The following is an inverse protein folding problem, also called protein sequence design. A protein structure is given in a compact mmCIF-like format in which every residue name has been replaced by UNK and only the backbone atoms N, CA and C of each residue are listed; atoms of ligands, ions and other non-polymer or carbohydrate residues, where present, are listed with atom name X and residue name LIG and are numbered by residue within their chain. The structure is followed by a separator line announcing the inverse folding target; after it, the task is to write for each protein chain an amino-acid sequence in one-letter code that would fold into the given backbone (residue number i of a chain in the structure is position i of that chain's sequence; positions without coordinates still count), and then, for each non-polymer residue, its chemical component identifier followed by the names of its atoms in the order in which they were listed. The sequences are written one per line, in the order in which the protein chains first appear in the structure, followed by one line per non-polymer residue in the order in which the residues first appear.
data_IF_481847677634
#
_entry.id   IF_481847677634
#
_cell.length_a   1.000
_cell.length_b   1.000
_cell.length_c   1.000
_cell.angle_alpha   90.00
_cell.angle_beta   90.00
_cell.angle_gamma   90.00
#
_symmetry.space_group_name_H-M   'P 1'
#
loop_
_entity.id
_entity.type
_entity.pdbx_description
1 polymer ?
#
# COMPACT_ATOMS: atom_id res chain seq x y z
N UNK A 1 9.98 -3.15 -10.75
CA UNK A 1 9.37 -2.03 -11.42
C UNK A 1 10.84 -0.29 -11.28
N UNK A 2 11.62 -0.13 -9.90
CA UNK A 2 12.38 1.19 -9.68
C UNK A 2 13.63 0.75 -10.63
N UNK A 3 14.36 -0.21 -10.32
CA UNK A 3 15.51 -0.79 -11.22
C UNK A 3 15.06 0.23 -13.08
N UNK A 4 13.90 -1.00 -13.49
CA UNK A 4 13.34 -1.00 -14.26
C UNK A 4 13.64 0.55 -15.37
N UNK A 5 12.71 1.50 -14.29
CA UNK A 5 12.30 2.97 -14.75
C UNK A 5 13.70 3.66 -14.32
N UNK A 6 14.72 3.35 -13.36
CA UNK A 6 16.47 3.75 -13.83
C UNK A 6 16.56 3.37 -14.38
N UNK A 7 16.90 2.51 -15.27
CA UNK A 7 17.59 1.80 -16.02
C UNK A 7 17.23 2.23 -17.26
N UNK A 8 16.05 2.53 -17.89
CA UNK A 8 15.54 3.12 -18.88
C UNK A 8 15.22 4.36 -18.92
N UNK A 9 15.69 5.23 -17.77
CA UNK A 9 15.44 6.72 -17.36
C UNK A 9 14.18 7.27 -18.00
N UNK A 10 13.20 6.56 -17.52
CA UNK A 10 11.48 6.94 -17.46
C UNK A 10 11.04 7.31 -16.53
N UNK A 11 10.57 8.47 -16.59
CA UNK A 11 9.56 9.44 -15.69
C UNK A 11 8.39 8.48 -15.45
N UNK A 12 8.43 8.35 -14.18
CA UNK A 12 7.19 7.44 -13.70
C UNK A 12 6.56 8.49 -12.59
N UNK A 13 5.51 8.52 -12.53
CA UNK A 13 4.41 9.18 -11.44
C UNK A 13 3.50 8.46 -10.75
N UNK A 14 3.93 7.81 -9.55
CA UNK A 14 2.77 7.01 -9.08
C UNK A 14 1.76 8.10 -8.32
N UNK A 15 0.20 7.49 -8.93
CA UNK A 15 -0.91 7.46 -8.70
C UNK A 15 -0.90 7.37 -6.56
N UNK A 16 -1.71 8.41 -5.67
CA UNK A 16 -2.60 7.81 -4.83
C UNK A 16 -3.47 8.78 -3.90
N UNK A 17 -4.42 8.77 -3.20
CA UNK A 17 -4.98 9.64 -2.64
C UNK A 17 -4.49 11.06 -2.66
N UNK A 18 -5.35 12.30 -3.17
CA UNK A 18 -3.88 13.21 -3.23
C UNK A 18 -3.67 14.23 -1.99
N UNK A 19 -2.47 13.90 -1.63
CA UNK A 19 -1.77 13.93 -0.13
C UNK A 19 -1.70 15.79 0.19
N UNK A 20 -1.75 16.59 -1.39
CA UNK A 20 -1.43 18.01 -1.55
C UNK A 20 -3.07 18.92 -1.27
N UNK A 21 -4.15 17.72 -1.23
CA UNK A 21 -5.56 18.08 -0.89
C UNK A 21 -6.43 17.54 0.28
N UNK A 22 -6.68 16.19 0.10
CA UNK A 22 -7.07 15.35 1.10
C UNK A 22 -6.98 15.01 2.26
N UNK A 23 -5.89 15.33 2.28
CA UNK A 23 -5.15 15.22 3.46
C UNK A 23 -3.78 16.25 4.65
N UNK A 24 -4.76 17.51 3.44
CA UNK A 24 -4.39 18.84 4.56
C UNK A 24 -4.41 19.08 5.55
N UNK A 25 -5.72 18.98 6.45
CA UNK A 25 -6.24 18.75 7.71
C UNK A 25 -5.21 17.86 8.46
N UNK A 26 -4.12 16.84 7.94
CA UNK A 26 -3.64 15.98 9.13
C UNK A 26 -2.63 16.21 8.53
N UNK A 27 -1.77 16.83 7.42
CA UNK A 27 -0.39 17.05 7.05
C UNK A 27 -0.20 18.49 7.80
N UNK A 28 -0.88 19.78 7.68
CA UNK A 28 -0.80 21.04 8.09
C UNK A 28 -0.32 20.78 9.89
N UNK A 29 -0.80 20.41 10.74
CA UNK A 29 -0.49 19.79 12.18
C UNK A 29 0.57 19.61 12.42
N UNK A 30 1.04 18.44 11.22
CA UNK A 30 2.08 17.45 11.38
C UNK A 30 3.23 18.19 11.24
N UNK A 31 3.26 19.36 10.00
CA UNK A 31 4.41 19.50 9.54
C UNK A 31 4.83 21.07 9.80
N UNK A 32 3.46 21.74 10.34
CA UNK A 32 3.54 23.13 10.93
C UNK A 32 3.99 23.38 12.70
N UNK A 33 4.35 21.45 12.96
CA UNK A 33 4.96 21.70 14.29
C UNK A 33 3.85 21.53 15.38
N UNK A 34 2.97 21.66 14.91
CA UNK A 34 1.72 21.99 16.14
C UNK A 34 1.21 20.95 17.34
N UNK A 35 1.64 19.63 16.73
CA UNK A 35 2.00 18.21 17.30
C UNK A 35 3.09 18.35 17.83
N UNK A 36 4.06 18.92 17.90
CA UNK A 36 5.48 18.17 18.34
C UNK A 36 5.95 17.64 17.56
N UNK A 37 7.39 17.15 18.12
CA UNK A 37 7.64 15.35 17.83
C UNK A 37 6.34 14.54 17.68
N UNK A 38 6.39 13.96 15.80
CA UNK A 38 5.40 13.23 15.60
C UNK A 38 6.46 11.57 16.12
N UNK A 39 5.35 10.67 17.21
CA UNK A 39 5.54 9.24 17.09
C UNK A 39 5.06 8.34 16.54
N UNK A 40 3.46 8.58 16.07
CA UNK A 40 2.76 7.51 15.68
C UNK A 40 1.96 8.05 14.27
N UNK A 41 1.12 7.73 13.52
CA UNK A 41 0.03 7.64 12.97
C UNK A 41 -0.58 6.15 13.01
N UNK A 42 -2.14 5.76 13.07
CA UNK A 42 -3.14 4.91 12.90
C UNK A 42 -3.58 4.70 11.51
N UNK A 43 -3.81 4.11 10.64
CA UNK A 43 -4.31 3.81 9.85
C UNK A 43 -5.47 2.46 9.88
N UNK A 44 -6.87 2.89 9.28
CA UNK A 44 -7.82 1.62 9.09
C UNK A 44 -8.06 1.87 7.55
N UNK A 45 -7.68 0.63 7.50
CA UNK A 45 -8.28 -0.21 6.33
C UNK A 45 -8.46 -1.78 5.55
N UNK A 46 -9.00 -1.99 4.94
CA UNK A 46 -9.38 -3.47 4.99
C UNK A 46 -11.20 -3.71 4.12
N UNK A 47 -11.12 -4.85 3.80
CA UNK A 47 -11.05 -5.99 4.56
C UNK A 47 -9.72 -6.76 3.65
N UNK A 48 -9.40 -7.81 4.19
CA UNK A 48 -8.28 -8.57 3.62
C UNK A 48 -8.89 -9.71 2.57
N UNK A 49 -7.88 -10.06 1.39
CA UNK A 49 -8.27 -10.59 0.85
C UNK A 49 -8.58 -12.27 1.09
N UNK A 50 -9.83 -12.75 0.63
CA UNK A 50 -10.56 -14.11 0.96
C UNK A 50 -9.94 -15.41 -0.42
N UNK A 51 -10.30 -16.32 0.31
CA UNK A 51 -10.65 -17.63 -0.69
C UNK A 51 -11.86 -17.47 -1.56
N UNK A 52 -11.64 -18.14 -2.65
CA UNK A 52 -12.55 -17.73 -3.40
C UNK A 52 -13.66 -19.59 -3.71
N UNK A 53 -14.71 -19.56 -3.03
CA UNK A 53 -15.38 -20.57 -3.16
C UNK A 53 -16.88 -20.53 -4.02
N UNK A 54 -16.80 -19.76 -4.97
CA UNK A 54 -17.79 -19.87 -5.85
C UNK A 54 -17.86 -20.92 -6.56
N UNK A 55 -19.20 -21.58 -7.13
CA UNK A 55 -19.90 -22.56 -7.73
C UNK A 55 -19.25 -22.30 -9.23
N UNK A 56 -18.94 -23.63 -10.25
CA UNK A 56 -19.01 -23.55 -11.32
C UNK A 56 -20.33 -22.95 -12.30
N UNK A 57 -20.03 -22.50 -12.96
CA UNK A 57 -20.98 -21.84 -14.23
C UNK A 57 -20.78 -22.23 -15.60
N UNK A 58 -21.64 -22.54 -16.75
CA UNK A 58 -21.40 -22.45 -18.12
C UNK A 58 -20.67 -20.90 -18.83
N UNK A 59 -19.41 -21.48 -18.93
CA UNK A 59 -18.67 -20.51 -19.22
C UNK A 59 -19.52 -19.65 -20.80
N UNK A 60 -19.81 -19.03 -20.73
CA UNK A 60 -20.11 -17.39 -21.61
C UNK A 60 -19.22 -17.69 -23.31
N UNK A 61 -20.03 -17.89 -24.30
CA UNK A 61 -19.17 -18.10 -25.83
C UNK A 61 -18.35 -16.59 -26.17
N UNK A 62 -18.96 -15.40 -24.96
CA UNK A 62 -18.23 -14.05 -26.01
C UNK A 62 -16.65 -13.72 -24.39
N UNK A 63 -16.99 -14.66 -23.71
CA UNK A 63 -15.74 -14.41 -22.82
C UNK A 63 -14.44 -15.36 -23.21
N UNK A 64 -13.32 -15.23 -23.39
CA UNK A 64 -11.63 -16.04 -23.84
C UNK A 64 -11.43 -15.76 -21.56
N UNK A 65 -12.13 -17.05 -21.31
CA UNK A 65 -11.54 -17.45 -20.21
C UNK A 65 -10.45 -17.87 -19.55
N UNK A 66 -9.75 -18.58 -20.02
CA UNK A 66 -8.58 -18.56 -20.07
C UNK A 66 -7.22 -17.58 -19.94
N UNK A 67 -7.72 -16.45 -21.01
CA UNK A 67 -7.18 -15.47 -20.87
C UNK A 67 -7.65 -13.84 -20.04
N UNK A 68 -8.99 -14.34 -19.47
CA UNK A 68 -9.30 -13.60 -18.33
C UNK A 68 -8.64 -14.31 -16.90
N UNK A 69 -8.41 -15.12 -16.81
CA UNK A 69 -7.71 -15.93 -15.49
C UNK A 69 -6.11 -15.11 -15.97
N UNK A 70 -5.77 -15.44 -16.64
CA UNK A 70 -4.14 -14.81 -16.72
C UNK A 70 -3.20 -16.06 -16.45
N UNK A 71 -2.42 -15.14 -15.25
CA UNK A 71 -1.50 -16.27 -14.48
C UNK A 71 -1.77 -16.57 -13.03
N UNK A 72 -3.39 -16.62 -12.49
CA UNK A 72 -3.88 -17.22 -11.78
C UNK A 72 -4.25 -18.71 -11.62
N UNK A 73 -4.11 -19.17 -10.69
CA UNK A 73 -4.20 -20.95 -10.38
C UNK A 73 -6.18 -20.80 -11.37
N UNK A 74 -5.85 -22.14 -11.93
CA UNK A 74 -6.95 -22.13 -12.72
C UNK A 74 -8.09 -22.36 -11.84
N UNK A 75 -9.62 -21.84 -12.55
CA UNK A 75 -10.42 -21.83 -11.28
C UNK A 75 -11.90 -22.15 -12.45
N UNK A 76 -13.01 -22.52 -11.91
CA UNK A 76 -14.07 -22.23 -12.88
C UNK A 76 -14.94 -20.99 -13.50
N UNK A 77 -15.63 -20.93 -14.47
CA UNK A 77 -16.19 -19.97 -14.51
C UNK A 77 -17.29 -19.86 -13.96
N UNK A 78 -17.10 -18.54 -13.27
CA UNK A 78 -18.58 -18.05 -12.46
C UNK A 78 -18.48 -16.22 -12.87
N UNK A 79 -19.67 -16.14 -13.28
CA UNK A 79 -20.26 -14.48 -13.54
C UNK A 79 -19.75 -13.37 -12.40
N UNK A 80 -19.48 -14.09 -11.04
CA UNK A 80 -19.20 -12.96 -10.35
C UNK A 80 -17.51 -12.86 -9.71
N UNK A 81 -17.17 -13.22 -10.84
CA UNK A 81 -15.58 -13.20 -10.79
C UNK A 81 -15.19 -11.62 -11.88
N UNK A 82 -16.42 -11.64 -12.67
CA UNK A 82 -15.98 -10.65 -13.42
C UNK A 82 -17.75 -9.82 -14.47
N UNK A 83 -18.76 -9.58 -13.10
CA UNK A 83 -19.83 -9.16 -14.17
C UNK A 83 -19.65 -7.70 -13.51
N UNK A 84 -18.58 -6.88 -13.62
CA UNK A 84 -18.45 -5.80 -13.42
C UNK A 84 -18.82 -5.44 -11.91
N UNK A 85 -18.49 -5.70 -10.77
CA UNK A 85 -18.47 -5.69 -9.63
C UNK A 85 -17.32 -5.01 -9.22
N UNK A 86 -16.88 -4.03 -8.37
CA UNK A 86 -15.43 -3.75 -8.16
C UNK A 86 -15.33 -3.69 -6.65
N UNK A 87 -16.28 -3.95 -5.87
CA UNK A 87 -16.29 -4.37 -4.25
C UNK A 87 -15.08 -4.95 -3.54
N UNK A 88 -14.55 -5.14 -2.51
CA UNK A 88 -13.40 -5.45 -1.87
C UNK A 88 -13.98 -6.47 -0.63
N UNK A 89 -15.33 -6.52 -0.32
CA UNK A 89 -16.33 -7.21 0.58
C UNK A 89 -16.67 -8.29 0.30
N UNK A 90 -16.65 -9.13 -0.86
CA UNK A 90 -17.06 -10.02 -1.49
C UNK A 90 -17.66 -10.41 -3.27
N UNK A 91 -18.18 -11.08 -3.49
CA UNK A 91 -18.31 -11.24 -4.86
C UNK A 91 -17.85 -10.44 -6.04
N UNK A 92 -16.57 -10.32 -6.26
CA UNK A 92 -15.80 -9.72 -6.69
C UNK A 92 -14.28 -10.47 -7.00
N UNK A 93 -13.53 -10.22 -8.13
CA UNK A 93 -11.82 -10.63 -8.14
C UNK A 93 -11.43 -9.39 -7.52
N UNK A 94 -11.66 -8.57 -6.92
CA UNK A 94 -10.84 -7.78 -6.27
C UNK A 94 -10.90 -8.33 -4.49
N UNK A 95 -11.77 -8.95 -4.17
CA UNK A 95 -12.14 -9.79 -3.05
C UNK A 95 -10.81 -11.17 -2.97
N UNK A 96 -10.63 -11.75 -4.15
CA UNK A 96 -10.06 -12.59 -4.17
C UNK A 96 -8.69 -12.67 -3.80
N UNK A 97 -8.00 -13.73 -3.40
CA UNK A 97 -6.79 -13.66 -2.93
C UNK A 97 -5.71 -14.03 -4.18
N UNK A 98 -6.27 -14.72 -5.52
CA UNK A 98 -6.10 -15.41 -6.40
C UNK A 98 -5.42 -14.00 -7.24
N UNK A 99 -6.22 -12.53 -7.37
CA UNK A 99 -6.22 -11.84 -7.82
C UNK A 99 -5.94 -10.42 -6.96
N UNK A 100 -6.09 -10.64 -6.09
CA UNK A 100 -5.86 -9.00 -5.42
C UNK A 100 -5.83 -9.55 -3.76
N UNK A 101 -5.34 -8.33 -3.38
CA UNK A 101 -5.15 -7.91 -1.95
C UNK A 101 -6.11 -7.83 -0.80
N UNK A 102 -7.55 -6.96 -1.81
CA UNK A 102 -8.48 -7.17 -1.01
C UNK A 102 -8.66 -5.29 -0.40
N UNK A 103 -9.36 -4.93 0.10
CA UNK A 103 -9.23 -3.56 0.24
C UNK A 103 -8.15 -3.08 1.34
N UNK A 104 -7.38 -4.26 1.42
CA UNK A 104 -6.31 -3.59 2.14
C UNK A 104 -5.20 -2.95 0.91
N UNK A 105 -5.01 -3.69 -0.11
CA UNK A 105 -4.64 -3.02 -1.53
C UNK A 105 -5.06 -2.21 -2.15
N UNK A 106 -6.52 -2.27 -1.94
CA UNK A 106 -7.22 -1.16 -2.74
C UNK A 106 -6.95 -0.22 -1.48
N UNK A 107 -7.37 0.67 -0.55
CA UNK A 107 -7.37 1.24 0.05
C UNK A 107 -6.44 1.65 1.13
N UNK A 108 -5.58 0.45 0.80
CA UNK A 108 -4.53 1.23 1.80
C UNK A 108 -3.29 1.99 1.04
N UNK A 109 -3.37 1.83 -0.54
CA UNK A 109 -2.34 2.50 -1.45
C UNK A 109 -2.76 4.41 -1.06
N UNK A 110 -3.92 4.61 -1.02
CA UNK A 110 -5.01 5.82 -0.42
C UNK A 110 -4.40 6.13 1.44
N UNK A 111 -4.54 5.17 2.38
CA UNK A 111 -4.85 5.55 3.48
C UNK A 111 -2.94 5.74 4.17
N UNK A 112 -2.00 4.76 3.78
CA UNK A 112 -0.36 4.51 3.97
C UNK A 112 -0.08 5.66 3.41
N UNK A 113 0.04 5.93 2.32
CA UNK A 113 0.00 6.97 1.21
C UNK A 113 0.31 8.29 1.76
N UNK A 114 -1.04 8.94 2.06
CA UNK A 114 -1.04 9.90 3.39
C UNK A 114 -0.58 9.82 4.71
N UNK A 115 -0.40 8.93 5.30
CA UNK A 115 0.23 8.19 6.38
C UNK A 115 1.47 8.65 6.26
N UNK A 116 2.20 7.71 5.29
CA UNK A 116 3.56 8.33 5.30
C UNK A 116 4.04 9.92 5.01
N UNK A 117 3.26 10.21 4.01
CA UNK A 117 3.28 11.95 3.87
C UNK A 117 2.81 12.27 5.32
N UNK A 118 2.03 11.93 5.88
CA UNK A 118 1.91 13.18 6.60
C UNK A 118 2.78 12.92 8.27
N UNK A 119 3.48 12.02 8.41
CA UNK A 119 4.66 11.64 9.34
C UNK A 119 6.11 11.74 8.65
N UNK A 120 5.97 12.03 7.39
CA UNK A 120 7.42 12.16 6.43
C UNK A 120 8.29 11.18 6.67
N UNK A 121 8.22 10.10 6.42
CA UNK A 121 8.45 8.61 6.48
C UNK A 121 8.58 8.18 4.83
N UNK A 122 8.04 9.55 4.13
CA UNK A 122 7.60 8.32 2.50
C UNK A 122 8.67 8.03 1.45
N UNK A 123 10.02 8.61 2.66
CA UNK A 123 11.11 8.34 1.27
C UNK A 123 12.12 6.77 1.90
N UNK A 124 11.65 6.26 3.14
CA UNK A 124 11.85 5.59 4.22
C UNK A 124 10.75 3.68 4.32
N UNK A 125 11.27 3.28 4.52
CA UNK A 125 10.14 1.62 4.61
C UNK A 125 10.86 1.24 5.72
N UNK A 126 9.96 0.56 6.80
CA UNK A 126 9.91 0.51 8.22
C UNK A 126 10.91 -0.93 8.00
N UNK A 127 11.58 -1.14 9.11
CA UNK A 127 12.29 -2.25 9.17
C UNK A 127 11.99 -3.64 10.14
N UNK A 128 10.53 -3.27 10.87
CA UNK A 128 10.21 -4.26 11.74
C UNK A 128 9.00 -4.02 11.63
N UNK A 129 8.00 -5.03 11.37
CA UNK A 129 6.51 -5.32 11.02
C UNK A 129 5.73 -6.21 12.27
N UNK A 130 5.14 -5.65 13.17
CA UNK A 130 5.15 -6.24 14.47
C UNK A 130 3.65 -6.40 14.04
N UNK A 131 2.78 -8.07 14.57
CA UNK A 131 1.83 -8.56 14.74
C UNK A 131 1.18 -8.70 16.00
N UNK A 132 0.34 -8.08 15.91
CA UNK A 132 -0.39 -7.59 17.69
C UNK A 132 -1.37 -8.86 17.34
N UNK A 133 -1.80 -9.64 18.40
CA UNK A 133 -3.21 -10.66 19.07
C UNK A 133 -3.26 -10.32 19.92
N UNK A 134 -4.64 -9.60 20.28
CA UNK A 134 -5.64 -9.80 21.81
C UNK A 134 -6.56 -10.25 21.73
N UNK A 135 -6.46 -11.71 20.66
CA UNK A 135 -8.10 -12.16 20.62
C UNK A 135 -8.87 -11.99 19.25
N UNK A 136 -9.80 -11.29 19.95
CA UNK A 136 -10.79 -10.54 18.52
C UNK A 136 -10.58 -9.17 18.21
N UNK A 137 -8.98 -8.82 18.23
CA UNK A 137 -8.37 -7.66 17.57
C UNK A 137 -6.81 -7.83 17.38
N UNK A 138 -6.59 -8.14 16.24
CA UNK A 138 -5.35 -8.11 15.52
C UNK A 138 -4.97 -6.69 14.54
N UNK A 139 -3.77 -6.55 15.17
CA UNK A 139 -3.12 -5.26 14.12
C UNK A 139 -1.81 -5.76 14.11
N UNK A 140 -1.63 -4.24 13.54
CA UNK A 140 0.12 -4.26 12.99
C UNK A 140 0.68 -3.07 13.76
N UNK A 141 2.07 -3.20 13.97
CA UNK A 141 2.64 -1.54 13.91
C UNK A 141 4.40 -2.08 12.69
N UNK A 142 4.52 -0.86 12.37
CA UNK A 142 5.61 -0.64 11.28
C UNK A 142 6.53 0.29 12.24
N UNK A 143 7.91 -0.81 12.52
CA UNK A 143 8.56 0.46 13.19
C UNK A 143 9.57 0.90 11.85
N UNK A 144 9.16 2.31 11.53
CA UNK A 144 11.06 3.19 11.07
C UNK A 144 12.00 3.36 11.96
N UNK A 145 13.16 3.27 11.03
CA UNK A 145 14.51 3.43 11.27
C UNK A 145 14.71 4.59 12.65
N UNK A 146 13.83 5.58 12.12
CA UNK A 146 13.52 6.83 12.62
C UNK A 146 12.99 7.01 14.16
N UNK A 147 12.32 5.68 14.24
CA UNK A 147 11.81 5.38 15.84
C UNK A 147 9.83 6.15 15.70
N UNK A 148 9.48 6.55 14.26
CA UNK A 148 8.48 6.80 13.99
C UNK A 148 7.36 5.31 13.67
N UNK A 149 6.26 5.43 14.17
CA UNK A 149 5.50 4.05 13.89
C UNK A 149 4.11 3.87 12.66
N UNK A 150 4.30 3.34 12.34
CA UNK A 150 2.73 3.45 11.64
C UNK A 150 1.96 2.25 11.69
N UNK A 151 0.63 2.27 12.52
CA UNK A 151 -0.44 1.48 12.89
C UNK A 151 -1.06 1.10 11.76
N UNK A 152 -1.82 -0.06 11.80
CA UNK A 152 -2.77 -0.43 11.06
C UNK A 152 -4.00 -1.49 12.04
N UNK A 153 -4.84 -0.54 12.02
CA UNK A 153 -6.06 -1.31 12.61
C UNK A 153 -6.24 -1.67 14.55
N UNK A 154 -5.26 -0.29 14.76
CA UNK A 154 -5.17 -0.09 16.02
C UNK A 154 -6.10 -0.22 16.99
N UNK A 155 -6.63 -1.05 17.72
CA UNK A 155 -8.19 -1.14 18.58
C UNK A 155 -7.96 0.68 18.93
N UNK A 156 -9.63 0.88 19.35
CA UNK A 156 -10.06 2.00 19.49
C UNK A 156 -9.19 3.05 19.31
N UNK A 157 -8.77 3.47 17.78
CA UNK A 157 -8.07 4.37 17.29
C UNK A 157 -8.68 4.45 15.80
N UNK A 158 -8.76 5.54 15.66
CA UNK A 158 -9.37 6.48 14.67
C UNK A 158 -8.78 6.15 13.11
N UNK A 159 -9.15 6.56 12.03
CA UNK A 159 -8.49 6.60 10.71
C UNK A 159 -7.43 7.77 10.74
N UNK A 160 -5.96 7.68 10.68
CA UNK A 160 -5.60 8.67 10.46
C UNK A 160 -5.06 9.52 11.74
N UNK A 161 -5.34 8.44 12.95
CA UNK A 161 -5.06 9.32 13.65
C UNK A 161 -3.39 9.84 14.45
N UNK A 162 -3.23 10.64 14.20
CA UNK A 162 -2.17 10.76 15.01
C UNK A 162 -1.40 11.38 16.22
N UNK A 163 -0.16 10.41 16.88
CA UNK A 163 0.02 10.83 17.98
C UNK A 163 1.19 11.52 17.56
N UNK A 164 1.42 12.73 18.90
CA UNK A 164 2.62 13.38 18.91
C UNK A 164 3.33 13.77 20.11
N UNK A 165 3.94 14.81 20.73
CA UNK A 165 3.78 15.06 21.78
C UNK A 165 3.86 16.59 22.18
N UNK A 166 2.63 17.44 21.80
CA UNK A 166 2.02 18.14 22.19
C UNK A 166 2.73 19.01 23.56
N UNK A 167 3.22 20.19 23.03
CA UNK A 167 3.77 20.91 24.44
C UNK A 167 5.48 20.89 24.29
N UNK A 168 6.42 20.24 23.21
CA UNK A 168 7.59 20.23 22.66
C UNK A 168 7.36 20.70 21.36
N UNK A 169 8.35 21.71 21.36
CA UNK A 169 9.32 22.67 20.42
C UNK A 169 9.59 21.33 18.87
N UNK A 170 8.80 21.63 18.28
CA UNK A 170 9.80 20.81 16.23
C UNK A 170 9.47 22.00 15.51
N UNK A 171 10.66 22.14 15.05
CA UNK A 171 10.55 23.41 13.99
C UNK A 171 9.48 23.29 12.60
N UNK A 172 9.07 24.01 12.47
CA UNK A 172 7.69 23.77 11.21
C UNK A 172 8.48 23.26 9.88
N UNK A 173 7.90 22.24 8.75
CA UNK A 173 8.38 22.18 7.46
C UNK A 173 7.26 22.27 6.54
N UNK A 174 8.29 23.12 6.00
CA UNK A 174 7.34 23.25 4.52
C UNK A 174 6.91 22.21 3.64
N UNK A 175 5.55 22.51 3.69
CA UNK A 175 4.98 21.43 2.31
C UNK A 175 5.16 21.44 1.16
N UNK A 176 5.74 20.78 0.51
CA UNK A 176 6.31 20.83 -1.16
C UNK A 176 5.13 20.98 -1.63
N UNK A 177 5.44 21.47 -3.00
CA UNK A 177 3.91 22.11 -3.84
C UNK A 177 4.24 20.75 -5.26
N UNK A 178 3.28 21.06 -6.07
CA UNK A 178 3.46 20.31 -7.38
C UNK A 178 4.24 21.18 -8.09
N UNK A 179 5.36 20.79 -9.13
CA UNK A 179 5.87 21.61 -10.33
C UNK A 179 5.11 22.03 -11.45
N UNK A 180 5.22 22.80 -12.10
CA UNK A 180 4.29 22.73 -13.57
C UNK A 180 2.91 23.59 -12.75
N UNK A 181 1.85 23.44 -13.36
CA UNK A 181 0.35 23.48 -13.48
C UNK A 181 -0.77 22.98 -13.75
N UNK A 182 -1.65 22.86 -13.01
CA UNK A 182 -2.65 21.84 -12.72
C UNK A 182 -2.59 20.34 -11.65
N UNK A 183 -1.82 20.99 -10.63
CA UNK A 183 -1.92 19.36 -9.54
C UNK A 183 -0.83 18.44 -10.15
N UNK A 184 -1.11 17.57 -10.12
CA UNK A 184 -0.01 16.41 -10.39
C UNK A 184 0.23 15.87 -11.69
N UNK A 185 -0.95 16.18 -12.73
CA UNK A 185 -0.52 15.68 -13.71
C UNK A 185 0.56 17.26 -14.44
N UNK A 186 0.17 18.21 -14.20
CA UNK A 186 1.28 19.24 -14.42
C UNK A 186 2.46 18.75 -14.12
N UNK A 187 2.56 18.43 -12.61
CA UNK A 187 4.12 17.71 -12.16
C UNK A 187 4.50 17.44 -13.12
N UNK A 188 3.71 15.80 -13.38
CA UNK A 188 4.09 14.70 -14.15
C UNK A 188 4.65 14.83 -15.81
N UNK A 189 3.67 15.87 -15.90
CA UNK A 189 3.89 16.21 -17.80
C UNK A 189 5.46 17.51 -17.45
N UNK A 190 5.47 18.25 -16.58
CA UNK A 190 6.73 19.11 -16.08
C UNK A 190 8.04 18.35 -15.89
N UNK A 191 7.86 17.17 -15.33
CA UNK A 191 9.09 16.40 -15.31
C UNK A 191 9.78 15.56 -16.38
N UNK A 192 8.16 14.65 -16.98
CA UNK A 192 8.68 14.60 -18.51
C UNK A 192 9.49 15.56 -19.72
N UNK A 193 9.17 16.83 -19.57
CA UNK A 193 9.61 17.58 -20.25
C UNK A 193 10.95 17.85 -20.22
N UNK A 194 11.65 18.43 -18.13
CA UNK A 194 12.78 18.90 -17.72
C UNK A 194 13.46 17.69 -17.30
N UNK A 195 13.33 16.38 -17.26
CA UNK A 195 13.55 15.22 -16.89
C UNK A 195 14.31 15.35 -15.33
N UNK A 196 13.30 15.85 -14.87
CA UNK A 196 13.71 15.96 -13.19
C UNK A 196 12.41 15.13 -12.44
N UNK A 197 12.80 14.33 -11.12
CA UNK A 197 11.99 13.83 -10.40
C UNK A 197 10.32 14.02 -9.87
N UNK A 198 9.38 13.36 -10.20
CA UNK A 198 8.15 13.91 -10.01
C UNK A 198 7.77 14.43 -8.75
N UNK A 199 6.92 14.67 -8.15
CA UNK A 199 6.13 14.84 -6.15
C UNK A 199 5.76 13.46 -5.92
N UNK A 200 5.02 12.75 -6.88
CA UNK A 200 4.88 11.31 -6.63
C UNK A 200 6.15 9.74 -7.76
N UNK A 201 7.70 10.16 -7.17
CA UNK A 201 7.96 9.53 -8.04
C UNK A 201 7.81 7.87 -7.63
N UNK A 202 8.36 6.63 -8.43
CA UNK A 202 7.92 5.00 -8.16
C UNK A 202 8.80 5.09 -6.93
N UNK A 203 9.52 5.45 -6.40
CA UNK A 203 10.13 4.89 -4.79
C UNK A 203 8.80 5.10 -3.80
N UNK A 204 8.52 6.83 -3.61
CA UNK A 204 7.56 7.19 -2.56
C UNK A 204 6.38 6.10 -3.13
N UNK A 205 5.98 5.59 -4.16
CA UNK A 205 4.95 4.70 -4.58
C UNK A 205 5.03 3.40 -3.84
N UNK A 206 6.46 2.87 -4.11
CA UNK A 206 6.56 1.33 -3.82
C UNK A 206 6.68 2.01 -2.28
N UNK A 207 7.19 2.16 -1.60
CA UNK A 207 7.00 2.69 0.03
C UNK A 207 5.52 2.98 0.46
N UNK A 208 4.81 3.24 0.32
CA UNK A 208 3.83 3.34 0.01
C UNK A 208 2.70 1.93 0.27
N UNK A 209 2.61 1.22 -1.12
CA UNK A 209 2.15 0.06 -1.17
C UNK A 209 2.79 -0.51 -0.43
N UNK A 210 3.92 -0.91 0.05
CA UNK A 210 5.02 -1.73 0.61
C UNK A 210 4.00 -2.54 2.06
N UNK A 211 3.60 -1.15 2.70
CA UNK A 211 2.66 -1.76 3.87
C UNK A 211 2.14 -2.45 3.76
N UNK A 212 0.88 -2.53 2.82
CA UNK A 212 -0.38 -3.17 2.54
C UNK A 212 0.40 -4.10 2.91
N UNK A 213 1.50 -4.84 1.48
CA UNK A 213 1.95 -6.01 1.46
C UNK A 213 2.54 -7.08 3.00
N UNK A 214 3.50 -5.50 3.55
CA UNK A 214 3.95 -6.18 4.60
C UNK A 214 2.87 -6.54 5.87
N UNK A 215 1.67 -6.20 5.79
CA UNK A 215 0.62 -5.91 7.02
C UNK A 215 -0.24 -7.15 6.28
N UNK A 216 -0.42 -7.60 4.98
CA UNK A 216 -1.16 -9.23 4.80
C UNK A 216 -0.05 -10.24 4.88
N UNK A 217 1.04 -9.75 4.47
CA UNK A 217 2.06 -11.26 5.13
C UNK A 217 1.88 -11.04 6.67
N UNK A 218 2.20 -10.23 7.35
CA UNK A 218 1.80 -10.53 8.76
C UNK A 218 1.14 -11.20 9.15
N UNK A 219 -0.20 -10.06 8.75
CA UNK A 219 -1.29 -11.52 9.07
C UNK A 219 -1.70 -12.29 8.81
N UNK A 220 -1.11 -12.94 7.78
CA UNK A 220 -1.09 -14.14 7.37
C UNK A 220 -0.42 -15.07 8.07
N UNK A 221 0.73 -15.08 8.52
CA UNK A 221 1.82 -15.80 9.38
C UNK A 221 1.16 -15.66 10.82
N UNK A 222 0.67 -14.66 11.22
CA UNK A 222 -0.22 -14.34 12.69
C UNK A 222 1.47 -14.10 13.46
N UNK A 223 2.60 -13.38 12.75
CA UNK A 223 3.57 -13.59 13.57
C UNK A 223 4.29 -11.79 13.27
N UNK A 224 5.63 -11.35 14.65
CA UNK A 224 6.46 -10.34 14.05
C UNK A 224 7.61 -10.61 12.90
N UNK A 225 7.50 -10.05 12.09
CA UNK A 225 8.60 -9.83 10.90
C UNK A 225 9.78 -8.93 10.55
N UNK A 226 11.23 -9.25 10.80
CA UNK A 226 11.74 -8.29 10.45
C UNK A 226 11.81 -7.81 8.64
N UNK A 227 12.31 -6.72 8.12
CA UNK A 227 12.30 -6.41 6.60
C UNK A 227 13.50 -5.96 6.43
N UNK A 228 14.24 -6.66 5.43
CA UNK A 228 15.38 -5.99 5.09
C UNK A 228 14.76 -5.07 3.65
N UNK A 229 15.31 -4.00 4.06
CA UNK A 229 14.82 -2.77 2.94
C UNK A 229 15.97 -3.12 1.55
N UNK A 230 17.20 -2.58 1.74
CA UNK A 230 17.49 -3.43 0.96
C UNK A 230 17.69 -4.54 -0.08
N UNK A 231 17.53 -5.20 0.52
CA UNK A 231 17.47 -7.19 -0.35
C UNK A 231 15.38 -7.27 -0.19
N UNK A 232 15.17 -6.40 0.16
CA UNK A 232 13.47 -6.53 -0.39
C UNK A 232 12.94 -8.11 0.20
N UNK A 233 13.18 -8.32 1.37
CA UNK A 233 12.84 -9.94 1.59
C UNK A 233 13.16 -9.51 3.31
N UNK A 234 12.21 -11.18 4.11
CA UNK A 234 12.47 -11.10 5.30
C UNK A 234 13.35 -12.16 5.49
N UNK A 235 14.25 -11.94 6.31
CA UNK A 235 15.91 -12.58 6.64
C UNK A 235 15.69 -13.54 7.47
N UNK A 236 15.76 -15.11 7.08
CA UNK A 236 15.92 -16.02 7.73
C UNK A 236 14.48 -16.84 7.29
N UNK A 237 13.39 -15.87 6.88
CA UNK A 237 12.24 -16.77 6.83
C UNK A 237 11.35 -16.79 6.07
N UNK A 238 11.83 -18.33 4.99
CA UNK A 238 11.12 -18.81 4.18
C UNK A 238 9.88 -18.80 3.74
N UNK A 239 9.00 -18.97 5.17
CA UNK A 239 8.19 -19.12 4.93
C UNK A 239 7.06 -17.09 4.78
N UNK A 240 7.78 -16.61 5.19
CA UNK A 240 7.18 -15.04 4.76
C UNK A 240 7.46 -14.85 2.79
N UNK A 241 8.78 -15.81 3.18
CA UNK A 241 9.28 -14.83 1.85
C UNK A 241 8.36 -15.72 0.74
N UNK A 242 7.84 -16.85 0.52
CA UNK A 242 6.87 -17.00 -0.54
C UNK A 242 6.02 -16.41 -0.63
N UNK A 243 5.44 -15.60 0.24
CA UNK A 243 4.19 -14.31 -0.06
C UNK A 243 4.86 -12.93 -0.77
N UNK A 244 6.22 -13.27 -1.32
CA UNK A 244 6.30 -11.80 -1.87
C UNK A 244 5.78 -12.19 -3.23
N UNK A 245 6.04 -12.98 -3.53
CA UNK A 245 5.45 -13.45 -5.00
C UNK A 245 4.18 -14.27 -5.01
N UNK A 246 4.08 -14.35 -6.19
CA UNK A 246 3.31 -15.66 -6.83
C UNK A 246 3.36 -16.47 -7.87
N UNK A 247 2.95 -17.66 -7.24
CA UNK A 247 3.48 -19.08 -8.86
C UNK A 247 2.66 -18.77 -9.85
N UNK A 248 2.97 -18.48 -11.16
CA UNK A 248 2.26 -18.13 -12.43
C UNK A 248 1.66 -19.33 -13.17
N UNK A 249 0.68 -19.61 -13.61
CA UNK A 249 0.10 -20.48 -14.41
C UNK A 249 0.85 -20.44 -15.65
N UNK A 250 1.34 -21.51 -16.99
CA UNK A 250 1.62 -21.09 -17.99
C UNK A 250 0.54 -20.27 -18.99
N UNK A 251 1.00 -19.79 -20.03
CA UNK A 251 1.87 -19.53 -20.10
C UNK A 251 2.42 -18.15 -20.32
N UNK A 252 2.16 -17.98 -18.78
CA UNK A 252 2.17 -16.58 -18.14
C UNK A 252 3.35 -16.38 -17.35
N UNK A 253 4.66 -16.46 -18.08
CA UNK A 253 5.95 -16.46 -16.70
C UNK A 253 6.83 -15.17 -17.45
N UNK A 254 7.55 -14.60 -16.47
CA UNK A 254 8.27 -13.37 -16.55
C UNK A 254 9.74 -13.80 -16.49
#
# INVERSE_FOLDING_TARGET
MIEAARRYSRVVSGGSQRVLEDYRKIVDPCWGGELGPIKSINVNVGPLSQNCYLPAEDTPSDIDWEMWLGPAPWAPYNSKRCDGNFGTSGNSWRSYVDYSGGGMTDWGAHHFGGATFAVDVRELQPEEVIYHDEGDKQWVEFRYPNGIAITHNRPNTDNLAVDGTPGETREPKAVPTYKGQGGIYGDFIHCVKTRETPFRDIELAVNSVALSHLATIAYRVRRSLKWDVAAQEFPGDAEANRFLDRARREPWAI
#
